data_IF_387524615886
#
_entry.id   IF_387524615886
#
_cell.length_a   1.000
_cell.length_b   1.000
_cell.length_c   1.000
_cell.angle_alpha   90.00
_cell.angle_beta   90.00
_cell.angle_gamma   90.00
#
_symmetry.space_group_name_H-M   'P 1'
#
loop_
_entity.id
_entity.type
_entity.pdbx_description
1 polymer ?
#
# COMPACT_ATOMS: atom_id res chain seq x y z
N UNK A 1 -12.64 -15.39 20.12
CA UNK A 1 -12.10 -16.28 18.87
C UNK A 1 -12.84 -15.54 17.78
N UNK A 2 -12.32 -15.20 17.17
CA UNK A 2 -13.01 -14.89 15.59
C UNK A 2 -12.84 -15.83 15.21
N UNK A 3 -14.10 -16.93 14.77
CA UNK A 3 -14.16 -18.03 14.26
C UNK A 3 -13.30 -17.53 12.44
N UNK A 4 -12.59 -17.15 12.36
CA UNK A 4 -12.23 -16.16 10.88
C UNK A 4 -12.00 -17.64 9.83
N UNK A 5 -12.98 -17.81 8.86
CA UNK A 5 -13.04 -18.83 8.02
C UNK A 5 -12.27 -18.52 7.18
N UNK A 6 -11.35 -18.95 6.48
CA UNK A 6 -10.30 -19.16 5.36
C UNK A 6 -9.89 -20.07 4.74
N UNK A 7 -9.14 -19.89 3.63
CA UNK A 7 -9.57 -21.00 1.98
C UNK A 7 -8.29 -21.51 2.11
N UNK A 8 -7.15 -22.39 2.26
CA UNK A 8 -6.11 -22.54 1.50
C UNK A 8 -6.90 -23.48 0.06
N UNK A 9 -5.66 -22.54 -1.15
CA UNK A 9 -5.99 -23.14 -2.53
C UNK A 9 -4.31 -23.23 -2.72
N UNK A 10 -4.29 -24.13 -4.02
CA UNK A 10 -2.95 -24.30 -4.41
C UNK A 10 -3.07 -23.39 -5.97
N UNK A 11 -2.14 -22.73 -6.03
CA UNK A 11 -2.03 -21.37 -7.23
C UNK A 11 -1.45 -21.73 -8.28
N UNK A 12 0.17 -22.50 -7.57
CA UNK A 12 0.75 -23.28 -8.84
C UNK A 12 1.32 -24.33 -7.73
N UNK A 13 2.46 -24.99 -8.91
CA UNK A 13 3.23 -26.31 -7.98
C UNK A 13 4.32 -25.81 -7.01
N UNK A 14 4.43 -24.69 -6.85
CA UNK A 14 5.66 -23.61 -5.91
C UNK A 14 4.59 -22.95 -5.24
N UNK A 15 3.37 -22.28 -5.20
CA UNK A 15 2.56 -21.35 -4.06
C UNK A 15 1.53 -22.03 -3.88
N UNK A 16 1.26 -21.31 -2.76
CA UNK A 16 -0.08 -21.45 -1.80
C UNK A 16 -1.03 -20.58 -1.62
N UNK A 17 -2.27 -20.33 -1.99
CA UNK A 17 -2.86 -19.39 -1.76
C UNK A 17 -3.44 -19.55 -0.23
N UNK A 18 -3.34 -18.32 0.30
CA UNK A 18 -4.70 -18.28 1.61
C UNK A 18 -5.34 -17.21 1.55
N UNK A 19 -6.62 -17.05 1.68
CA UNK A 19 -7.86 -16.10 1.62
C UNK A 19 -8.06 -16.16 2.97
N UNK A 20 -8.67 -14.99 3.60
CA UNK A 20 -9.14 -14.87 4.71
C UNK A 20 -10.68 -14.25 4.26
N UNK A 21 -11.60 -14.58 5.23
CA UNK A 21 -13.02 -14.27 4.73
C UNK A 21 -12.83 -13.06 5.93
N UNK A 22 -12.19 -12.14 5.62
CA UNK A 22 -12.94 -10.95 6.70
C UNK A 22 -12.74 -9.52 5.75
N UNK A 23 -13.52 -8.81 6.11
CA UNK A 23 -13.52 -7.57 6.03
C UNK A 23 -12.22 -6.65 5.75
N UNK A 24 -12.39 -5.55 4.65
CA UNK A 24 -11.07 -5.01 4.88
C UNK A 24 -10.77 -3.41 5.67
N UNK A 25 -10.15 -3.73 6.77
CA UNK A 25 -10.11 -2.89 7.67
C UNK A 25 -8.98 -3.09 8.30
N UNK A 26 -8.71 -1.56 9.35
CA UNK A 26 -7.21 -1.92 9.75
C UNK A 26 -6.96 -2.54 10.81
N UNK A 27 -7.35 -3.39 11.59
CA UNK A 27 -7.75 -4.30 12.52
C UNK A 27 -7.03 -5.62 11.84
N UNK A 28 -7.93 -6.01 10.54
CA UNK A 28 -8.39 -7.41 10.25
C UNK A 28 -6.79 -7.09 9.30
N UNK A 29 -6.14 -6.26 8.63
CA UNK A 29 -4.66 -6.45 8.18
C UNK A 29 -3.77 -6.55 9.22
N UNK A 30 -3.70 -5.92 10.12
CA UNK A 30 -2.71 -6.65 11.33
C UNK A 30 -2.96 -7.83 11.42
N UNK A 31 -3.87 -8.72 11.84
CA UNK A 31 -4.32 -9.56 11.69
C UNK A 31 -3.50 -10.19 10.61
N UNK A 32 -3.65 -10.18 9.60
CA UNK A 32 -2.73 -11.09 8.18
C UNK A 32 -1.38 -10.94 8.07
N UNK A 33 -0.94 -9.47 8.68
CA UNK A 33 0.28 -9.52 8.96
C UNK A 33 0.69 -10.33 10.14
N UNK A 34 0.16 -10.89 11.14
CA UNK A 34 0.15 -11.44 12.35
C UNK A 34 0.35 -12.98 11.57
N UNK A 35 -0.15 -13.60 10.77
CA UNK A 35 -0.01 -14.67 10.43
C UNK A 35 0.99 -14.61 9.20
N UNK A 36 0.97 -13.59 8.30
CA UNK A 36 2.31 -13.62 7.31
C UNK A 36 3.68 -13.91 8.39
N UNK A 37 4.15 -12.96 9.30
CA UNK A 37 4.93 -13.04 10.25
C UNK A 37 5.21 -14.59 10.81
N UNK A 38 3.99 -14.98 11.52
CA UNK A 38 4.20 -16.65 12.07
C UNK A 38 4.22 -17.89 10.90
N UNK A 39 3.90 -17.44 9.45
CA UNK A 39 4.16 -18.46 8.69
C UNK A 39 5.91 -18.08 8.40
N UNK A 40 6.39 -16.65 7.96
CA UNK A 40 7.75 -16.82 7.65
C UNK A 40 8.77 -17.37 8.96
N UNK A 41 8.68 -16.96 9.98
CA UNK A 41 9.06 -17.62 11.51
C UNK A 41 9.21 -19.30 11.63
N UNK A 42 7.94 -19.53 11.02
CA UNK A 42 7.97 -20.91 11.29
C UNK A 42 8.57 -21.78 9.57
N UNK A 43 8.69 -20.99 8.88
CA UNK A 43 8.69 -21.86 7.46
C UNK A 43 10.26 -21.01 6.69
N UNK A 44 11.15 -20.46 7.23
CA UNK A 44 11.68 -19.22 6.47
C UNK A 44 12.85 -20.17 5.63
N UNK A 45 13.50 -21.12 5.82
CA UNK A 45 14.12 -21.87 5.25
C UNK A 45 13.55 -22.26 4.02
N UNK A 46 12.38 -22.53 3.69
CA UNK A 46 11.73 -22.92 2.78
C UNK A 46 10.80 -21.92 1.49
N UNK A 47 10.43 -20.93 2.38
CA UNK A 47 9.36 -19.85 1.81
C UNK A 47 10.59 -18.76 0.53
N UNK A 48 10.37 -18.50 -0.23
CA UNK A 48 11.05 -18.03 -1.40
C UNK A 48 10.53 -16.41 -0.96
N UNK A 49 9.37 -16.52 -1.19
CA UNK A 49 8.63 -15.01 -0.81
C UNK A 49 6.85 -15.41 -0.08
N UNK A 50 6.53 -14.63 0.90
CA UNK A 50 5.59 -14.24 0.89
C UNK A 50 4.55 -12.82 1.23
N UNK A 51 3.83 -12.83 0.23
CA UNK A 51 3.30 -11.41 -0.42
C UNK A 51 2.15 -11.49 0.38
N UNK A 52 1.51 -10.20 0.67
CA UNK A 52 0.20 -10.07 1.06
C UNK A 52 -0.78 -9.20 0.21
N UNK A 53 -2.25 -9.04 0.25
CA UNK A 53 -2.92 -8.41 0.06
C UNK A 53 -3.92 -7.74 0.67
N UNK A 54 -5.00 -7.53 0.33
CA UNK A 54 -6.18 -6.92 2.04
C UNK A 54 -6.46 -7.88 2.63
N UNK A 55 -6.15 -9.42 1.83
CA UNK A 55 -6.99 -10.04 3.23
C UNK A 55 -6.34 -11.90 2.17
N UNK A 56 -5.08 -11.95 1.44
CA UNK A 56 -4.92 -13.06 1.40
C UNK A 56 -3.32 -12.79 1.21
N UNK A 57 -2.36 -14.20 1.32
CA UNK A 57 -0.99 -14.28 1.55
C UNK A 57 -1.17 -15.24 0.43
N UNK A 58 -0.19 -15.20 -0.35
CA UNK A 58 0.48 -15.69 -1.22
C UNK A 58 2.08 -16.45 -0.61
N UNK A 59 2.13 -17.71 -0.12
CA UNK A 59 3.18 -18.38 0.03
C UNK A 59 4.26 -18.78 -1.05
N UNK A 60 5.41 -18.35 -1.73
CA UNK A 60 5.90 -18.76 -2.86
C UNK A 60 7.20 -19.56 -2.35
N UNK A 61 7.29 -20.74 -2.92
CA UNK A 61 8.61 -21.52 -1.99
C UNK A 61 9.83 -22.02 -2.83
N UNK A 62 10.85 -22.23 -2.24
CA UNK A 62 11.98 -21.98 -3.30
C UNK A 62 12.10 -23.38 -4.11
N UNK A 63 11.40 -24.40 -3.82
CA UNK A 63 11.51 -25.36 -4.54
C UNK A 63 10.22 -25.81 -4.83
N UNK A 64 9.50 -27.07 -5.85
CA UNK A 64 8.48 -27.79 -5.63
C UNK A 64 7.75 -28.37 -4.74
N UNK A 65 6.61 -28.15 -4.41
CA UNK A 65 5.68 -28.63 -3.71
C UNK A 65 5.26 -30.42 -3.57
N UNK A 66 6.24 -30.98 -3.53
CA UNK A 66 5.91 -32.75 -3.74
C UNK A 66 5.27 -33.32 -3.08
N UNK A 67 4.39 -32.51 -1.59
CA UNK A 67 3.21 -33.29 -0.93
C UNK A 67 2.50 -31.88 -0.37
N UNK A 68 1.19 -31.51 -1.06
CA UNK A 68 0.99 -30.31 -1.43
C UNK A 68 -0.15 -30.65 -0.23
N UNK A 69 -0.60 -31.35 -0.48
CA UNK A 69 -2.21 -31.99 1.00
C UNK A 69 -1.23 -31.79 2.06
N UNK A 70 -0.40 -32.23 2.60
CA UNK A 70 0.57 -32.19 4.08
C UNK A 70 1.03 -30.96 4.22
N UNK A 71 1.26 -29.96 3.21
CA UNK A 71 2.06 -28.49 3.22
C UNK A 71 0.61 -27.40 3.19
N UNK A 72 -0.22 -27.84 2.91
CA UNK A 72 -2.02 -27.25 3.37
C UNK A 72 -2.35 -27.70 4.33
N UNK A 73 -2.15 -28.84 4.51
CA UNK A 73 -2.65 -29.07 6.00
C UNK A 73 -1.92 -28.31 6.97
N UNK A 74 -0.83 -28.66 7.27
CA UNK A 74 0.24 -27.53 7.85
C UNK A 74 0.43 -26.13 8.28
N UNK A 75 0.01 -25.57 6.97
CA UNK A 75 -0.23 -24.29 7.42
C UNK A 75 -1.92 -23.98 7.99
N UNK A 76 -2.47 -25.02 7.85
CA UNK A 76 -4.03 -24.57 8.26
C UNK A 76 -3.55 -25.15 10.23
N UNK A 77 -3.26 -26.21 10.70
CA UNK A 77 -2.72 -26.56 11.82
C UNK A 77 -2.22 -25.21 12.59
N UNK A 78 -1.22 -24.99 11.59
CA UNK A 78 -0.49 -23.69 12.47
C UNK A 78 -1.49 -22.37 12.32
N UNK A 79 -2.01 -21.52 11.46
CA UNK A 79 -2.81 -20.90 11.38
C UNK A 79 -3.82 -21.07 12.99
N UNK A 80 -4.27 -22.31 12.53
CA UNK A 80 -5.79 -22.73 13.46
C UNK A 80 -5.22 -22.78 15.17
N UNK A 81 -4.11 -23.09 15.13
CA UNK A 81 -3.12 -23.58 16.69
C UNK A 81 -2.13 -22.25 17.58
N UNK A 82 -2.41 -20.70 16.26
CA UNK A 82 -1.73 -19.79 17.35
C UNK A 82 -2.85 -18.72 17.61
N UNK A 83 -3.27 -18.49 18.88
CA UNK A 83 -3.79 -17.26 19.20
C UNK A 83 -3.21 -15.95 18.30
N UNK A 84 -4.19 -15.53 18.05
CA UNK A 84 -4.31 -14.43 17.25
C UNK A 84 -3.70 -13.17 17.82
N UNK A 85 -2.87 -11.90 17.44
CA UNK A 85 -2.80 -11.16 17.60
C UNK A 85 -3.02 -9.64 16.99
N UNK A 86 -3.48 -8.82 17.31
CA UNK A 86 -4.13 -7.92 16.34
C UNK A 86 -3.37 -6.68 16.17
N UNK A 87 -2.09 -6.41 16.96
CA UNK A 87 -1.59 -5.37 16.98
C UNK A 87 -0.07 -4.98 16.30
N UNK A 88 -0.12 -4.80 15.05
CA UNK A 88 1.39 -4.54 14.45
C UNK A 88 1.41 -3.17 14.44
N UNK A 89 2.52 -2.99 14.71
CA UNK A 89 3.53 -1.87 15.38
C UNK A 89 4.27 -1.58 13.93
N UNK A 90 3.41 -0.53 13.24
CA UNK A 90 4.00 0.21 11.89
C UNK A 90 4.57 2.09 12.28
N UNK A 91 5.22 2.51 11.61
CA UNK A 91 5.93 3.35 11.69
C UNK A 91 5.20 4.39 10.87
N UNK A 92 4.86 5.53 11.68
CA UNK A 92 4.29 7.11 10.61
C UNK A 92 5.25 7.63 9.92
N UNK A 93 4.86 7.51 8.42
CA UNK A 93 5.87 8.40 7.65
C UNK A 93 5.26 9.79 7.25
N UNK A 94 5.64 11.01 7.38
CA UNK A 94 5.29 12.45 6.80
C UNK A 94 5.49 12.36 5.62
N UNK A 95 4.78 12.06 4.24
CA UNK A 95 5.00 12.55 2.66
C UNK A 95 5.19 13.24 2.62
N UNK A 96 5.33 14.55 1.91
CA UNK A 96 5.49 15.58 2.01
C UNK A 96 4.57 15.79 0.28
N UNK A 97 3.39 16.60 0.01
CA UNK A 97 3.01 16.64 -1.14
C UNK A 97 2.29 18.09 -1.78
N UNK A 98 2.41 17.82 -2.81
CA UNK A 98 2.37 19.62 -3.23
C UNK A 98 1.13 19.29 -4.09
N UNK A 99 0.00 19.90 -3.92
CA UNK A 99 -1.07 19.78 -4.68
C UNK A 99 -1.62 21.27 -5.33
N UNK A 100 -0.43 21.75 -5.87
CA UNK A 100 -0.79 22.59 -7.02
C UNK A 100 -1.26 21.69 -8.47
N UNK A 101 -2.17 22.93 -9.37
CA UNK A 101 -2.42 22.64 -10.07
C UNK A 101 -2.00 21.51 -11.35
N UNK A 102 -0.15 22.00 -11.24
CA UNK A 102 0.58 21.31 -12.52
C UNK A 102 1.29 19.90 -11.73
N UNK A 103 0.66 19.48 -11.06
CA UNK A 103 0.93 18.22 -10.25
C UNK A 103 0.03 17.52 -10.10
N UNK A 104 -1.49 18.33 -9.32
CA UNK A 104 -3.00 17.84 -9.13
C UNK A 104 -3.62 17.75 -10.75
N UNK A 105 -3.37 17.04 -11.65
CA UNK A 105 -4.07 16.86 -13.20
C UNK A 105 -5.37 16.64 -12.89
N UNK A 106 -6.34 16.00 -12.20
CA UNK A 106 -7.52 16.11 -12.08
C UNK A 106 -8.66 16.41 -10.79
N UNK A 107 -7.70 17.51 -9.86
CA UNK A 107 -7.96 18.38 -8.79
C UNK A 107 -9.65 19.16 -9.56
N UNK A 108 -9.66 19.84 -10.62
CA UNK A 108 -10.64 20.30 -11.63
C UNK A 108 -11.78 19.44 -10.80
N UNK A 109 -11.67 17.95 -12.11
CA UNK A 109 -12.71 16.84 -12.54
C UNK A 109 -13.55 16.59 -11.02
N UNK A 110 -12.35 16.26 -9.89
CA UNK A 110 -12.69 15.65 -8.55
C UNK A 110 -13.67 16.76 -8.10
N UNK A 111 -13.28 18.64 -7.98
CA UNK A 111 -13.62 19.18 -7.58
C UNK A 111 -15.31 19.60 -8.12
N UNK A 112 -15.52 19.25 -9.54
CA UNK A 112 -16.90 19.15 -10.06
C UNK A 112 -17.64 18.18 -9.83
N UNK A 113 -16.85 17.23 -9.99
CA UNK A 113 -17.82 15.35 -9.92
C UNK A 113 -18.05 15.24 -8.04
N UNK A 114 -17.30 15.67 -7.12
CA UNK A 114 -17.46 15.51 -5.73
C UNK A 114 -18.10 16.90 -5.12
N UNK A 115 -18.61 18.21 -5.76
CA UNK A 115 -18.94 19.40 -5.15
C UNK A 115 -18.40 19.96 -4.00
N UNK A 116 -16.97 19.59 -4.31
CA UNK A 116 -16.21 20.28 -3.06
C UNK A 116 -14.81 21.02 -4.22
N UNK A 117 -14.50 22.32 -3.35
CA UNK A 117 -13.66 23.04 -3.99
C UNK A 117 -12.29 22.31 -4.07
N UNK A 118 -11.46 23.01 -4.46
CA UNK A 118 -10.20 22.18 -5.01
C UNK A 118 -9.17 22.69 -3.93
N UNK A 119 -9.38 23.07 -2.50
CA UNK A 119 -9.03 23.69 -1.39
C UNK A 119 -8.83 22.95 -0.49
N UNK A 120 -10.11 22.36 -0.44
CA UNK A 120 -10.72 21.13 0.36
C UNK A 120 -10.35 19.46 -0.02
N UNK A 121 -9.85 19.39 -0.86
CA UNK A 121 -9.31 18.39 -1.88
C UNK A 121 -8.13 18.08 -0.75
N UNK A 122 -6.75 19.08 -0.69
CA UNK A 122 -5.67 18.44 -0.21
C UNK A 122 -5.97 18.24 1.49
N UNK A 123 -7.32 19.54 2.09
CA UNK A 123 -7.27 19.37 3.60
C UNK A 123 -7.85 17.73 3.77
N UNK A 124 -9.05 17.81 3.01
CA UNK A 124 -9.39 16.06 3.61
C UNK A 124 -8.05 14.94 3.02
N UNK A 125 -7.46 15.22 1.84
CA UNK A 125 -6.82 14.30 1.82
C UNK A 125 -5.55 14.09 3.16
N UNK A 126 -5.34 15.31 3.15
CA UNK A 126 -4.12 15.07 4.64
C UNK A 126 -4.47 15.13 5.93
N UNK A 127 -5.92 15.44 6.46
CA UNK A 127 -6.14 15.28 7.59
C UNK A 127 -6.24 14.00 8.34
N UNK A 128 -6.00 12.70 7.84
CA UNK A 128 -5.75 11.58 8.55
C UNK A 128 -4.48 10.93 7.73
N UNK A 129 -4.14 9.82 8.89
CA UNK A 129 -2.71 8.87 8.72
C UNK A 129 -4.11 7.73 7.98
N UNK A 130 -3.09 7.49 7.16
CA UNK A 130 -3.55 5.70 5.91
C UNK A 130 -2.21 5.00 6.26
N UNK A 131 -3.39 3.52 7.00
CA UNK A 131 -2.25 2.40 7.05
C UNK A 131 -1.71 2.01 5.42
N UNK A 132 -0.92 1.59 5.73
CA UNK A 132 -0.38 1.05 3.89
C UNK A 132 -0.86 -0.53 4.21
N UNK A 133 -2.00 -1.23 3.81
CA UNK A 133 -2.47 -2.01 3.43
C UNK A 133 -1.10 -3.57 2.66
N UNK A 134 -1.26 -2.78 1.78
CA UNK A 134 0.03 -4.04 0.67
C UNK A 134 1.03 -2.82 -0.01
N UNK A 135 2.09 -3.41 -0.79
CA UNK A 135 3.05 -2.81 -1.28
C UNK A 135 2.61 -4.08 -2.94
N UNK A 136 2.17 -3.25 -3.59
CA UNK A 136 2.61 -3.92 -5.49
C UNK A 136 1.92 -3.06 -6.00
N UNK A 137 1.97 -3.74 -7.67
CA UNK A 137 1.53 -3.35 -8.47
C UNK A 137 3.14 -2.38 -9.36
N UNK A 138 3.68 -1.68 -8.80
CA UNK A 138 4.79 -1.68 -8.84
C UNK A 138 5.96 -1.74 -7.90
N UNK A 139 7.23 -1.77 -8.08
CA UNK A 139 8.20 -1.85 -7.01
C UNK A 139 7.71 -0.77 -5.94
N UNK A 140 7.26 -1.04 -4.66
CA UNK A 140 7.57 0.22 -3.57
C UNK A 140 6.11 1.29 -3.85
N UNK A 141 5.17 0.69 -4.75
CA UNK A 141 3.32 1.19 -4.55
C UNK A 141 2.76 1.27 -3.55
N UNK A 142 2.54 2.23 -2.72
CA UNK A 142 1.68 1.75 -1.41
C UNK A 142 -0.13 1.84 -1.77
N UNK A 143 -0.46 1.02 -1.35
CA UNK A 143 -2.46 0.48 -1.41
C UNK A 143 -2.71 1.26 0.25
N UNK A 144 -3.51 2.18 0.22
CA UNK A 144 -3.50 3.25 1.14
C UNK A 144 -4.82 3.12 1.10
N UNK A 145 -6.30 3.26 2.36
CA UNK A 145 -7.13 3.21 2.74
C UNK A 145 -7.71 3.90 3.88
N UNK A 146 -8.63 4.04 4.22
CA UNK A 146 -9.36 4.67 3.33
C UNK A 146 -9.60 6.57 3.07
N UNK A 147 -9.78 6.85 2.19
CA UNK A 147 -9.71 8.38 2.04
C UNK A 147 -10.97 8.66 2.60
N UNK A 148 -11.09 10.36 2.84
CA UNK A 148 -12.64 10.76 3.03
C UNK A 148 -13.61 10.54 2.35
N UNK A 149 -14.88 10.42 2.15
CA UNK A 149 -15.67 9.73 1.03
C UNK A 149 -16.25 10.66 0.96
N UNK A 150 -15.70 11.99 0.72
CA UNK A 150 -16.44 13.24 -0.08
C UNK A 150 -15.33 12.78 -0.91
N UNK A 151 -14.16 12.73 -0.51
CA UNK A 151 -13.30 12.36 -2.37
C UNK A 151 -12.89 11.11 -2.80
N UNK A 152 -14.15 10.03 -2.65
CA UNK A 152 -14.40 9.03 -2.93
C UNK A 152 -14.49 9.70 -4.78
N UNK A 153 -13.98 8.77 -5.47
CA UNK A 153 -14.55 9.11 -7.36
C UNK A 153 -13.59 7.59 -7.86
N UNK A 154 -14.19 7.79 -9.15
CA UNK A 154 -14.18 6.25 -9.98
C UNK A 154 -12.80 6.53 -10.55
N UNK A 155 -12.25 6.00 -10.37
CA UNK A 155 -10.79 5.60 -12.03
C UNK A 155 -11.17 6.27 -13.07
N UNK A 156 -10.60 6.70 -14.02
CA UNK A 156 -10.77 6.84 -15.15
C UNK A 156 -10.90 5.72 -15.76
N UNK A 157 -11.89 6.00 -16.85
CA UNK A 157 -12.37 5.41 -18.20
C UNK A 157 -11.26 4.83 -19.11
N UNK A 158 -10.54 5.85 -19.81
CA UNK A 158 -9.06 5.45 -20.41
C UNK A 158 -8.03 6.31 -19.18
N UNK A 159 -7.52 4.98 -19.18
CA UNK A 159 -5.72 5.51 -18.49
C UNK A 159 -5.14 6.77 -18.83
N UNK A 160 -4.39 7.56 -18.51
CA UNK A 160 -3.35 8.19 -18.94
C UNK A 160 -1.84 7.55 -19.51
N UNK A 161 -1.46 7.68 -20.59
CA UNK A 161 -0.51 7.08 -21.14
C UNK A 161 0.70 6.70 -20.28
N UNK A 162 0.77 8.29 -19.27
CA UNK A 162 1.70 8.47 -18.58
C UNK A 162 1.35 9.13 -17.29
N UNK A 163 2.05 9.15 -16.07
CA UNK A 163 2.32 10.17 -15.13
C UNK A 163 3.76 10.14 -14.39
N UNK A 164 4.14 11.56 -14.02
CA UNK A 164 5.20 11.72 -13.16
C UNK A 164 5.56 10.59 -12.42
N UNK A 165 6.69 9.96 -12.10
CA UNK A 165 7.12 9.39 -10.82
C UNK A 165 6.70 10.55 -9.40
N UNK A 166 6.11 9.78 -8.61
CA UNK A 166 5.96 10.63 -7.42
C UNK A 166 4.37 11.01 -7.49
N UNK A 167 3.87 10.78 -8.61
CA UNK A 167 2.58 11.69 -8.46
C UNK A 167 1.86 10.82 -7.21
N UNK A 168 0.44 11.04 -6.49
CA UNK A 168 -0.24 10.98 -5.66
C UNK A 168 -1.69 10.98 -6.31
N UNK A 169 -2.30 9.93 -5.90
CA UNK A 169 -3.67 9.35 -6.79
C UNK A 169 -5.04 8.32 -5.94
N UNK A 170 -6.42 8.97 -6.45
CA UNK A 170 -7.53 8.35 -5.66
C UNK A 170 -8.11 7.49 -7.00
N UNK A 171 -8.63 6.55 -6.37
CA UNK A 171 -9.64 5.52 -7.18
C UNK A 171 -10.32 4.76 -5.86
N UNK A 172 -12.08 5.32 -5.95
CA UNK A 172 -12.90 4.93 -4.90
C UNK A 172 -12.38 5.58 -4.05
N UNK A 173 -12.37 4.32 -2.69
CA UNK A 173 -11.94 4.87 -0.97
C UNK A 173 -10.59 4.90 -1.67
N UNK A 174 -9.60 4.24 -2.19
CA UNK A 174 -8.11 4.32 -2.17
C UNK A 174 -7.19 5.59 -2.47
N UNK A 175 -6.23 5.54 -2.06
CA UNK A 175 -5.37 6.54 -2.25
C UNK A 175 -3.72 5.85 -2.35
N UNK A 176 -2.74 6.70 -3.07
CA UNK A 176 -1.24 5.76 -3.21
C UNK A 176 -0.73 6.68 -4.21
N UNK A 177 0.69 6.01 -4.47
CA UNK A 177 1.53 6.97 -4.76
C UNK A 177 2.71 6.44 -5.76
N UNK A 178 2.94 6.85 -6.68
CA UNK A 178 3.35 6.02 -8.25
C UNK A 178 5.29 6.01 -7.69
N UNK A 179 5.84 5.19 -8.05
CA UNK A 179 7.14 5.30 -7.41
C UNK A 179 7.79 5.29 -8.42
N UNK A 180 7.45 5.43 -9.62
CA UNK A 180 7.99 5.69 -10.94
C UNK A 180 6.99 6.24 -11.79
N UNK A 181 7.28 6.30 -13.02
CA UNK A 181 6.38 7.21 -13.71
C UNK A 181 5.85 5.80 -15.07
N UNK A 182 4.56 5.86 -15.48
CA UNK A 182 3.81 4.81 -15.63
C UNK A 182 2.06 5.37 -16.32
N UNK A 183 1.74 4.16 -17.42
CA UNK A 183 0.85 4.39 -17.13
C UNK A 183 -0.74 4.07 -16.26
N UNK A 184 -1.32 5.34 -15.62
CA UNK A 184 -2.24 5.16 -14.53
C UNK A 184 -3.77 5.67 -14.80
N UNK A 185 -4.66 5.33 -14.17
CA UNK A 185 -6.15 4.87 -14.47
C UNK A 185 -6.61 5.92 -13.19
N UNK A 186 -5.57 6.24 -11.84
CA UNK A 186 -6.15 7.18 -10.88
C UNK A 186 -6.24 8.53 -11.61
N UNK A 187 -7.23 8.73 -10.25
CA UNK A 187 -7.07 10.36 -10.75
C UNK A 187 -6.12 11.01 -9.19
N UNK A 188 -5.17 11.91 -10.27
CA UNK A 188 -3.87 12.34 -10.04
C UNK A 188 -4.19 13.58 -9.12
N UNK A 189 -4.03 13.91 -7.80
CA UNK A 189 -4.31 14.47 -7.12
C UNK A 189 -3.22 15.50 -5.93
N UNK A 190 -2.02 15.33 -6.64
CA UNK A 190 -0.68 16.20 -6.27
C UNK A 190 0.68 15.13 -6.43
N UNK A 191 1.48 15.87 -5.62
CA UNK A 191 2.73 14.99 -6.29
C UNK A 191 3.96 15.12 -4.68
N UNK A 192 4.54 13.84 -4.74
CA UNK A 192 5.15 13.96 -3.79
C UNK A 192 6.81 14.09 -4.32
N UNK A 193 7.69 14.80 -3.67
CA UNK A 193 9.53 14.71 -4.37
C UNK A 193 10.47 13.89 -3.95
N UNK A 194 9.79 12.82 -2.96
CA UNK A 194 10.57 11.70 -2.11
C UNK A 194 10.32 10.76 -3.20
N UNK A 195 11.60 9.64 -3.07
CA UNK A 195 12.11 8.08 -3.80
C UNK A 195 11.36 7.35 -2.55
N UNK A 196 9.98 6.83 -3.44
CA UNK A 196 9.24 5.60 -2.26
C UNK A 196 10.06 4.09 -2.54
N UNK A 197 11.08 3.92 -3.48
CA UNK A 197 11.48 3.13 -4.00
C UNK A 197 12.88 2.90 -4.38
N UNK A 198 14.06 2.43 -3.44
CA UNK A 198 15.51 2.12 -3.89
C UNK A 198 15.72 0.81 -5.19
N UNK A 199 16.24 1.42 -6.50
CA UNK A 199 15.92 0.10 -7.83
C UNK A 199 17.63 -0.39 -7.25
N UNK A 200 18.57 0.37 -6.88
CA UNK A 200 19.14 -0.01 -5.96
C UNK A 200 19.32 -1.20 -5.10
N UNK A 201 18.81 -1.17 -4.09
CA UNK A 201 19.14 -2.05 -3.11
C UNK A 201 17.85 -2.99 -2.88
N UNK A 202 16.60 -2.33 -4.04
CA UNK A 202 15.53 -2.76 -4.18
C UNK A 202 14.58 -2.94 -2.77
N UNK A 203 15.01 -1.70 -2.16
CA UNK A 203 13.93 -1.35 -0.86
C UNK A 203 12.72 -0.69 -1.21
N UNK A 204 11.88 -0.69 -1.11
CA UNK A 204 10.47 0.51 -0.63
C UNK A 204 10.76 1.17 0.69
N UNK A 205 10.96 2.43 0.21
CA UNK A 205 10.75 3.12 1.53
C UNK A 205 9.18 2.76 2.48
N UNK A 206 8.10 1.94 2.69
CA UNK A 206 6.96 2.00 2.78
C UNK A 206 6.85 0.21 2.82
N UNK A 207 6.61 -0.32 4.22
CA UNK A 207 6.08 -1.71 4.53
C UNK A 207 4.57 -1.66 4.52
N UNK A 208 4.12 -3.01 4.09
CA UNK A 208 2.83 -3.07 5.09
C UNK A 208 3.01 -2.95 6.33
N UNK A 209 1.46 -2.62 7.18
CA UNK A 209 1.29 -1.79 8.06
C UNK A 209 1.65 -0.98 8.47
N UNK A 210 3.04 0.09 7.82
CA UNK A 210 3.21 1.08 8.03
C UNK A 210 2.31 2.18 7.57
N UNK A 211 1.84 3.35 8.30
CA UNK A 211 1.11 4.81 8.47
C UNK A 211 2.18 5.93 7.23
N UNK A 212 1.26 6.47 6.61
CA UNK A 212 1.16 7.17 5.86
C UNK A 212 0.80 8.56 5.90
N UNK A 213 1.60 9.55 6.73
CA UNK A 213 0.54 11.11 6.73
C UNK A 213 1.00 12.11 5.72
N UNK A 214 -0.07 12.39 4.70
CA UNK A 214 0.28 13.17 3.93
C UNK A 214 0.06 14.76 4.57
N UNK A 215 2.00 15.57 4.31
CA UNK A 215 1.74 16.84 4.35
C UNK A 215 1.64 17.61 3.10
N UNK A 216 0.52 18.60 3.17
CA UNK A 216 0.53 19.50 2.15
C UNK A 216 1.55 20.73 1.92
N UNK A 217 2.36 20.95 1.05
CA UNK A 217 3.62 21.54 0.51
C UNK A 217 3.17 22.42 -0.25
N UNK A 218 3.54 23.89 -0.03
CA UNK A 218 3.83 24.54 -1.34
C UNK A 218 4.76 24.29 -1.89
N UNK A 219 4.54 24.61 -3.94
CA UNK A 219 5.26 24.54 -4.88
C UNK A 219 6.80 24.83 -4.57
N UNK A 220 6.98 26.01 -3.69
CA UNK A 220 8.48 26.48 -3.75
C UNK A 220 9.09 25.35 -2.56
N UNK A 221 8.12 25.15 -1.26
CA UNK A 221 8.38 23.52 -0.58
C UNK A 221 8.45 22.69 -1.38
N UNK A 222 8.08 22.32 -2.40
CA UNK A 222 8.09 20.76 -2.93
C UNK A 222 9.48 20.66 -3.60
N UNK A 223 9.87 21.71 -4.42
CA UNK A 223 11.17 22.20 -5.13
C UNK A 223 12.43 22.29 -4.10
N UNK A 224 12.66 22.71 -2.83
CA UNK A 224 13.20 22.88 -1.95
C UNK A 224 13.77 21.31 -1.34
N UNK A 225 12.45 20.96 -1.50
CA UNK A 225 12.92 19.31 -0.91
C UNK A 225 13.55 18.42 -1.81
N UNK A 226 12.87 18.44 -3.43
CA UNK A 226 13.16 17.95 -4.57
C UNK A 226 15.15 17.88 -4.51
N UNK A 227 15.45 19.25 -4.03
CA UNK A 227 16.90 19.38 -4.44
C UNK A 227 17.59 18.78 -3.12
N UNK A 228 16.65 18.72 -2.11
CA UNK A 228 17.26 17.92 -0.99
C UNK A 228 17.25 16.86 -1.08
N UNK A 229 16.77 15.75 -1.79
CA UNK A 229 16.15 14.16 -1.76
C UNK A 229 17.06 14.03 -3.22
N UNK A 230 17.88 15.00 -4.18
CA UNK A 230 18.63 14.99 -5.19
C UNK A 230 20.30 15.03 -4.41
N UNK A 231 20.34 15.74 -3.27
CA UNK A 231 21.35 15.86 -2.71
C UNK A 231 21.83 14.88 -1.76
N UNK A 232 20.61 14.18 -0.85
CA UNK A 232 20.72 13.24 -0.22
C UNK A 232 20.69 13.60 1.34
N UNK A 233 20.06 14.27 1.16
CA UNK A 233 20.15 15.35 2.66
C UNK A 233 18.90 15.72 3.19
N UNK A 234 17.69 15.30 2.75
CA UNK A 234 16.75 15.33 2.82
C UNK A 234 16.38 13.87 3.93
N UNK A 235 15.71 14.50 5.08
CA UNK A 235 15.41 13.00 6.19
C UNK A 235 13.98 13.44 6.64
N UNK A 236 13.73 12.20 6.34
CA UNK A 236 11.87 11.71 6.21
C UNK A 236 11.55 11.62 7.62
N UNK A 237 10.28 12.58 8.32
CA UNK A 237 9.97 12.87 9.52
C UNK A 237 9.43 11.30 9.78
N UNK A 238 9.82 10.52 10.68
CA UNK A 238 9.12 9.24 11.13
C UNK A 238 8.66 9.04 12.52
N UNK A 239 8.01 8.65 12.85
CA UNK A 239 7.14 8.54 14.58
C UNK A 239 6.70 7.52 14.56
#
# INVERSE_FOLDING_TARGET
MLENNFEISVFNEHSILIQFDFEINEKNIDLLLFYRNLIIENNNKSILQLINTYNSLLVIYIFTINKIYNKKESLKELILSTEANHEINGKVFEIPVCYDEEYGLDLEHISEQNNIAISQISELHSARQYRVFFIGFLPGFPYLSHVDQRLEIKRKKRPRSSIPKGSVGIAGLQTGIYPESSPAGWQIIGKTPLDLFDKINKKSLLSAGDYVRFKPVSKSGFLEIQDQVFKESYQIQIS
#
